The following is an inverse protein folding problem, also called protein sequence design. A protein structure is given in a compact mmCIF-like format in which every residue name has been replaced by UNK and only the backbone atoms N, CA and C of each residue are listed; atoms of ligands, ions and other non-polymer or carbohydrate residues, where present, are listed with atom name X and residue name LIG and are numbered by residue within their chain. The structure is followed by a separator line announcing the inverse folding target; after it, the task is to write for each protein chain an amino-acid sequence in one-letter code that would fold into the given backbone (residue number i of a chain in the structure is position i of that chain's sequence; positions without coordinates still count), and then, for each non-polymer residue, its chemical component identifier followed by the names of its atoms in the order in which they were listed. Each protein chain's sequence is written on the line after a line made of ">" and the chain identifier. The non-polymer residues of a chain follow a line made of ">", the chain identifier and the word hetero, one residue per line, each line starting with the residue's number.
data_IF_502708330779
#
_entry.id   IF_502708330779
#
_cell.length_a   1.000
_cell.length_b   1.000
_cell.length_c   1.000
_cell.angle_alpha   90.00
_cell.angle_beta   90.00
_cell.angle_gamma   90.00
#
_symmetry.space_group_name_H-M   'P 1'
#
loop_
_entity.id
_entity.type
_entity.pdbx_description
1 polymer ?
#
# COMPACT_ATOMS: atom_id res chain seq x y z
N UNK A 1 -4.81 15.89 -17.37
CA UNK A 1 -4.24 14.99 -16.18
C UNK A 1 -4.84 15.57 -14.60
N UNK A 2 -5.99 14.93 -14.13
CA UNK A 2 -6.74 15.09 -12.60
C UNK A 2 -5.50 14.12 -11.77
N UNK A 3 -4.84 15.01 -10.81
CA UNK A 3 -4.08 14.28 -9.47
C UNK A 3 -4.96 13.30 -9.17
N UNK A 4 -4.46 12.32 -8.88
CA UNK A 4 -5.06 11.09 -8.44
C UNK A 4 -5.21 11.25 -6.66
N UNK A 5 -6.20 11.51 -6.45
CA UNK A 5 -6.58 12.25 -4.76
C UNK A 5 -5.90 11.13 -3.66
N UNK A 6 -5.61 9.78 -4.35
CA UNK A 6 -5.03 8.39 -3.66
C UNK A 6 -3.00 8.51 -3.58
N UNK A 7 -2.95 9.52 -4.27
CA UNK A 7 -1.62 9.89 -4.32
C UNK A 7 -0.93 10.44 -3.00
N UNK A 8 -0.48 8.75 -2.17
CA UNK A 8 0.66 9.64 -0.93
C UNK A 8 1.83 9.66 -1.66
N UNK A 9 1.78 10.50 -1.85
CA UNK A 9 3.60 10.84 -1.75
C UNK A 9 4.78 10.79 -0.99
N UNK A 10 4.36 10.28 0.36
CA UNK A 10 5.09 9.89 1.20
C UNK A 10 5.57 8.35 1.08
N UNK A 11 4.82 7.55 0.85
CA UNK A 11 5.35 6.25 0.18
C UNK A 11 5.45 6.47 -1.32
N UNK A 12 5.28 7.11 -2.62
CA UNK A 12 5.51 7.11 -3.85
C UNK A 12 6.52 7.64 -3.91
N UNK A 13 7.01 8.78 -2.81
CA UNK A 13 8.25 10.06 -3.22
C UNK A 13 9.73 8.84 -3.57
N UNK A 14 10.38 8.54 -4.24
CA UNK A 14 11.91 8.42 -4.69
C UNK A 14 12.94 9.45 -3.96
N UNK A 15 12.08 10.43 -2.83
CA UNK A 15 12.62 11.82 -2.10
C UNK A 15 13.03 10.68 -0.84
N UNK A 16 12.47 9.78 -0.69
CA UNK A 16 12.66 9.15 0.71
C UNK A 16 14.77 8.30 0.64
N UNK A 17 15.38 8.79 1.05
CA UNK A 17 17.01 7.72 0.49
C UNK A 17 16.83 7.19 1.71
N UNK A 18 16.44 5.36 1.24
CA UNK A 18 16.45 4.42 2.18
C UNK A 18 14.58 4.42 2.23
N UNK A 19 14.46 3.01 1.95
CA UNK A 19 13.22 2.44 2.67
C UNK A 19 13.61 2.61 3.90
N UNK A 20 14.06 3.14 5.14
CA UNK A 20 14.16 3.06 6.46
C UNK A 20 13.04 2.09 6.84
N UNK A 21 13.62 1.55 8.24
CA UNK A 21 12.91 1.10 9.12
C UNK A 21 11.13 2.07 9.63
N UNK A 22 11.61 3.07 9.98
CA UNK A 22 10.50 4.82 9.86
C UNK A 22 9.75 4.17 9.12
N UNK A 23 10.31 4.57 7.54
CA UNK A 23 9.39 4.90 6.28
C UNK A 23 8.40 3.14 5.71
N UNK A 24 9.34 2.05 6.58
CA UNK A 24 8.32 0.55 6.60
C UNK A 24 7.44 0.81 7.27
N UNK A 25 7.46 1.18 9.17
CA UNK A 25 6.79 1.23 9.41
C UNK A 25 5.17 2.51 9.63
N UNK A 26 5.70 3.57 8.80
CA UNK A 26 4.89 4.32 8.69
C UNK A 26 3.68 3.79 6.89
N UNK A 27 4.25 3.14 5.96
CA UNK A 27 3.77 2.78 4.77
C UNK A 27 2.56 1.84 5.00
N UNK A 28 3.35 0.61 6.23
CA UNK A 28 2.47 -0.38 6.92
C UNK A 28 1.19 0.35 7.80
N UNK A 29 1.32 1.70 8.45
CA UNK A 29 0.56 2.71 8.96
C UNK A 29 -0.53 2.74 7.88
N UNK A 30 -0.05 3.06 7.00
CA UNK A 30 -0.82 3.68 5.90
C UNK A 30 -1.64 2.71 4.98
N UNK A 31 -1.12 1.37 5.42
CA UNK A 31 -1.57 -0.08 4.49
C UNK A 31 -3.22 0.38 5.15
N UNK A 32 -2.75 -0.31 6.34
CA UNK A 32 -3.86 -0.35 7.59
C UNK A 32 -4.59 0.53 8.01
N UNK A 33 -4.34 1.94 8.16
CA UNK A 33 -5.80 2.95 7.63
C UNK A 33 -6.66 2.97 6.90
N UNK A 34 -5.72 3.14 5.42
CA UNK A 34 -7.03 2.65 4.25
C UNK A 34 -7.99 1.35 4.81
N UNK A 35 -6.96 0.37 5.13
CA UNK A 35 -7.85 -1.01 5.11
C UNK A 35 -9.13 -0.81 5.84
N UNK A 36 -8.57 -0.51 6.90
CA UNK A 36 -9.78 -0.21 8.16
C UNK A 36 -10.86 0.79 7.55
N UNK A 37 -10.62 1.68 7.13
CA UNK A 37 -10.95 2.82 6.41
C UNK A 37 -12.31 2.12 5.15
N UNK A 38 -12.02 0.77 5.06
CA UNK A 38 -12.91 -0.01 3.85
C UNK A 38 -12.37 0.33 2.66
N UNK A 39 -10.87 1.28 2.53
CA UNK A 39 -10.76 1.91 1.07
C UNK A 39 -9.67 0.99 0.59
N UNK A 40 -10.44 -0.18 0.21
CA UNK A 40 -9.52 -1.80 -0.06
C UNK A 40 -8.43 -1.43 -1.38
N UNK A 41 -9.39 -0.73 -2.35
CA UNK A 41 -8.16 0.12 -3.58
C UNK A 41 -7.14 0.33 -3.13
N UNK A 42 -7.10 1.33 -2.57
CA UNK A 42 -5.78 2.22 -1.73
C UNK A 42 -5.14 1.40 -0.90
N UNK A 43 -5.67 0.51 -0.40
CA UNK A 43 -4.70 -0.75 0.62
C UNK A 43 -4.02 -1.17 0.10
N UNK A 44 -4.42 -1.58 -1.10
CA UNK A 44 -3.93 -2.79 -2.23
C UNK A 44 -2.73 -1.71 -2.72
N UNK A 45 -2.97 -0.72 -3.59
CA UNK A 45 -1.72 0.14 -4.28
C UNK A 45 -0.56 0.52 -3.43
N UNK A 46 -1.01 0.60 -1.80
CA UNK A 46 -0.35 1.29 -1.22
C UNK A 46 0.68 -0.44 -0.91
N UNK A 47 -0.22 -1.13 -0.66
CA UNK A 47 0.99 -2.42 -0.54
C UNK A 47 1.65 -2.82 -1.47
N UNK A 48 0.94 -3.02 -2.59
CA UNK A 48 2.00 -3.34 -4.30
C UNK A 48 3.15 -2.06 -4.15
N UNK A 49 3.35 -0.59 -3.70
CA UNK A 49 4.14 0.12 -3.59
C UNK A 49 5.08 -0.73 -2.30
N UNK A 50 4.93 -0.56 -1.56
CA UNK A 50 5.79 -1.01 -0.63
C UNK A 50 6.64 -2.37 -0.77
N UNK A 51 5.42 -3.28 -1.92
CA UNK A 51 6.71 -4.67 -2.01
C UNK A 51 7.36 -4.25 -3.01
N UNK A 52 7.77 -3.22 -4.03
CA UNK A 52 8.76 -2.69 -4.83
C UNK A 52 10.11 -1.95 -4.23
N UNK A 53 9.47 -1.83 -2.59
CA UNK A 53 10.81 -1.82 -2.11
C UNK A 53 11.19 -3.10 -1.02
N UNK A 54 10.41 -3.76 -1.00
CA UNK A 54 10.74 -5.04 0.19
C UNK A 54 9.81 -6.11 -0.55
N UNK A 55 10.45 -6.44 -1.61
CA UNK A 55 10.05 -7.91 -2.57
C UNK A 55 9.65 -8.79 -1.81
N UNK A 56 10.56 -9.16 -0.65
CA UNK A 56 10.64 -10.54 0.04
C UNK A 56 9.43 -10.75 1.42
N UNK A 57 9.14 -9.08 1.86
CA UNK A 57 8.13 -9.02 3.10
C UNK A 57 7.33 -9.67 2.84
N UNK A 58 6.96 -11.01 3.91
CA UNK A 58 5.96 -11.91 3.85
C UNK A 58 4.73 -11.33 4.28
N UNK A 59 4.65 -10.10 4.92
CA UNK A 59 3.38 -10.09 5.53
C UNK A 59 2.28 -9.17 4.37
N UNK A 60 3.56 -8.53 3.79
CA UNK A 60 2.73 -7.60 2.46
C UNK A 60 2.51 -8.29 1.20
N UNK A 61 3.07 -9.33 0.90
CA UNK A 61 2.15 -10.41 0.24
C UNK A 61 1.05 -11.45 0.50
N UNK A 62 1.04 -11.22 2.10
CA UNK A 62 0.10 -11.57 2.63
C UNK A 62 -1.38 -10.99 2.13
N UNK A 63 -0.85 -9.44 2.26
CA UNK A 63 -1.95 -8.16 2.57
C UNK A 63 -2.15 -7.91 1.07
N UNK A 64 -1.20 -8.46 0.43
CA UNK A 64 -1.77 -8.19 -1.62
C UNK A 64 -2.53 -9.19 -1.75
N UNK A 65 -2.18 -10.80 -1.05
CA UNK A 65 -3.36 -11.77 -1.84
C UNK A 65 -4.72 -11.54 -1.25
N UNK A 66 -4.97 -10.81 -0.07
CA UNK A 66 -6.47 -10.88 0.63
C UNK A 66 -7.11 -9.63 0.13
N UNK A 67 -6.41 -8.49 0.30
CA UNK A 67 -6.55 -7.37 -0.38
C UNK A 67 -7.19 -7.38 -2.07
N UNK A 68 -6.34 -8.48 -2.72
CA UNK A 68 -6.72 -8.67 -4.14
C UNK A 68 -8.00 -9.41 -4.30
N UNK A 69 -8.06 -10.38 -3.26
CA UNK A 69 -9.36 -11.03 -3.13
C UNK A 69 -11.02 -10.07 -2.98
N UNK A 70 -10.52 -9.70 -1.96
CA UNK A 70 -11.58 -8.34 -1.18
C UNK A 70 -12.17 -7.28 -2.28
N UNK A 71 -10.83 -6.63 -3.50
CA UNK A 71 -11.21 -5.91 -4.61
C UNK A 71 -12.23 -6.41 -5.84
N UNK A 72 -11.62 -8.05 -5.75
CA UNK A 72 -12.12 -8.82 -7.05
C UNK A 72 -13.52 -8.81 -6.54
N UNK A 73 -14.34 -9.05 -5.11
CA UNK A 73 -15.47 -9.12 -5.13
C UNK A 73 -16.54 -7.95 -4.58
N UNK A 74 -15.79 -7.11 -4.69
CA UNK A 74 -16.07 -5.36 -4.79
C UNK A 74 -16.60 -5.17 -6.10
N UNK A 75 -16.38 -5.59 -7.27
CA UNK A 75 -16.81 -5.25 -8.72
C UNK A 75 -16.98 -6.37 -9.27
N UNK A 76 -18.19 -7.34 -8.29
CA UNK A 76 -19.14 -8.12 -9.39
C UNK A 76 -20.30 -7.11 -9.07
#
# INVERSE_FOLDING_TARGET
>A
RLPDPGFDSSISAHNLRGFSELTQCYALLRIADAWHSGQLPKALRATRAALSHQPNNSLLRTAETTLSRHTAEASD
#
